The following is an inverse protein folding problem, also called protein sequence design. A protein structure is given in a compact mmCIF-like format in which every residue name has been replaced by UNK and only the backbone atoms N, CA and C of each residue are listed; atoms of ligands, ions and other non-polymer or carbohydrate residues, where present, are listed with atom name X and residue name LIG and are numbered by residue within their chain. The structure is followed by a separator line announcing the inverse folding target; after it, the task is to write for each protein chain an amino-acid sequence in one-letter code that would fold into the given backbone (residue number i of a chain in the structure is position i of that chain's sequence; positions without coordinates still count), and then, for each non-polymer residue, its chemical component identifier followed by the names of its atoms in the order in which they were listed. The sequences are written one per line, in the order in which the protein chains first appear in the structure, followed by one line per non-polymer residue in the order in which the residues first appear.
data_IF_016060049952
#
_entry.id   IF_016060049952
#
_cell.length_a   1.000
_cell.length_b   1.000
_cell.length_c   1.000
_cell.angle_alpha   90.00
_cell.angle_beta   90.00
_cell.angle_gamma   90.00
#
_symmetry.space_group_name_H-M   'P 1'
#
loop_
_entity.id
_entity.type
_entity.pdbx_description
1 polymer ?
#
# COMPACT_ATOMS: atom_id res chain seq x y z
N UNK A 1 -2.70 -4.95 -3.71
CA UNK A 1 -3.34 -4.10 -3.11
C UNK A 1 -2.11 -3.67 -2.27
N UNK A 2 -2.19 -4.09 -0.74
CA UNK A 2 -0.96 -3.99 -0.04
C UNK A 2 0.22 -3.84 0.35
N UNK A 3 0.99 -4.83 -0.87
CA UNK A 3 2.44 -4.96 -1.51
C UNK A 3 2.77 -2.81 -1.36
N UNK A 4 1.89 -2.44 -2.57
CA UNK A 4 2.59 -1.15 -2.73
C UNK A 4 0.68 -0.04 -2.43
N UNK A 5 0.44 -0.03 -1.29
CA UNK A 5 -0.86 0.34 -0.56
C UNK A 5 -0.44 1.78 -0.99
N UNK A 6 0.42 2.76 -1.52
CA UNK A 6 0.32 3.99 -1.78
C UNK A 6 0.87 4.55 -3.43
N UNK A 7 0.91 3.38 -4.09
CA UNK A 7 1.59 3.91 -5.57
C UNK A 7 0.32 4.35 -6.56
N UNK A 8 -0.86 4.45 -6.30
CA UNK A 8 -1.42 5.06 -7.41
C UNK A 8 -1.98 6.62 -6.90
N UNK A 9 -1.74 6.92 -5.81
CA UNK A 9 -1.81 7.99 -5.14
C UNK A 9 -0.68 8.82 -5.14
N UNK A 10 0.42 8.29 -4.92
CA UNK A 10 1.79 8.53 -5.31
C UNK A 10 2.32 9.15 -6.72
N UNK A 11 1.51 8.26 -7.81
CA UNK A 11 1.78 8.69 -9.45
C UNK A 11 0.44 9.71 -9.49
N UNK A 12 -0.64 9.77 -9.01
CA UNK A 12 -1.30 11.16 -8.96
C UNK A 12 -0.91 12.41 -8.18
N UNK A 13 -0.02 12.64 -7.50
CA UNK A 13 0.60 13.69 -6.92
C UNK A 13 2.22 13.76 -7.60
N UNK A 14 2.57 12.85 -7.94
CA UNK A 14 3.86 13.16 -8.58
C UNK A 14 3.58 13.69 -10.34
N UNK A 15 2.47 13.54 -11.04
CA UNK A 15 2.10 14.11 -11.86
C UNK A 15 1.98 15.57 -11.51
N UNK A 16 1.96 15.80 -10.94
CA UNK A 16 1.57 17.40 -10.78
C UNK A 16 3.11 17.73 -10.38
N UNK A 17 3.93 17.08 -10.43
CA UNK A 17 5.26 17.82 -10.71
C UNK A 17 6.49 17.41 -11.66
N UNK A 18 5.55 16.90 -12.57
CA UNK A 18 6.55 16.70 -13.87
C UNK A 18 6.13 17.31 -15.30
N UNK A 19 5.11 18.14 -15.04
CA UNK A 19 4.43 18.84 -16.44
C UNK A 19 4.90 20.65 -16.14
N UNK A 20 6.24 20.85 -16.28
CA UNK A 20 6.68 22.10 -16.21
C UNK A 20 6.72 23.14 -17.62
N UNK A 21 5.94 22.33 -18.98
CA UNK A 21 6.63 23.26 -19.53
C UNK A 21 4.99 23.41 -20.73
N UNK A 22 3.67 22.67 -20.10
CA UNK A 22 2.37 22.54 -21.28
C UNK A 22 1.63 22.90 -20.38
N UNK A 23 0.32 23.65 -21.17
CA UNK A 23 -0.77 24.28 -20.68
C UNK A 23 -1.86 23.16 -19.82
N UNK A 24 -1.87 23.44 -18.11
CA UNK A 24 -2.08 22.00 -17.72
C UNK A 24 -3.92 22.09 -17.92
N UNK A 25 -4.46 20.48 -18.22
CA UNK A 25 -6.05 20.72 -17.73
C UNK A 25 -6.09 19.70 -17.24
N UNK A 26 -7.43 19.60 -16.71
CA UNK A 26 -7.85 18.17 -15.31
C UNK A 26 -7.63 16.81 -16.10
N UNK A 27 -7.99 17.20 -17.22
CA UNK A 27 -7.94 15.72 -18.24
C UNK A 27 -6.45 15.68 -18.11
N UNK A 28 -5.21 15.78 -17.99
CA UNK A 28 -4.09 15.34 -17.80
C UNK A 28 -3.87 13.96 -16.53
N UNK A 29 -5.01 14.49 -15.57
CA UNK A 29 -4.99 13.41 -14.72
C UNK A 29 -5.93 12.40 -14.35
N UNK A 30 -6.75 12.42 -15.43
CA UNK A 30 -7.49 11.59 -15.89
C UNK A 30 -7.34 10.10 -15.16
N UNK A 31 -6.17 9.70 -15.92
CA UNK A 31 -5.69 7.99 -16.06
C UNK A 31 -5.15 7.76 -14.53
N UNK A 32 -4.88 8.58 -13.95
CA UNK A 32 -3.98 8.70 -12.67
C UNK A 32 -5.39 8.48 -11.38
N UNK A 33 -6.30 9.43 -11.74
CA UNK A 33 -7.43 9.56 -10.96
C UNK A 33 -7.95 8.16 -11.00
N UNK A 34 -8.62 7.26 -12.28
CA UNK A 34 -8.75 6.07 -12.79
C UNK A 34 -8.57 5.48 -12.04
N UNK A 35 -6.67 5.20 -11.94
CA UNK A 35 -5.80 3.90 -11.53
C UNK A 35 -6.20 3.80 -9.73
N UNK A 36 -6.60 5.00 -9.14
CA UNK A 36 -6.21 5.72 -7.82
C UNK A 36 -7.49 4.86 -7.18
N UNK A 37 -8.95 5.40 -8.46
CA UNK A 37 -10.49 5.06 -7.78
C UNK A 37 -10.48 3.56 -7.99
N UNK A 38 -10.06 2.64 -8.83
CA UNK A 38 -10.12 1.30 -8.82
C UNK A 38 -9.25 0.65 -8.08
N UNK A 39 -8.38 1.64 -7.36
CA UNK A 39 -7.15 0.97 -5.94
C UNK A 39 -8.12 1.45 -4.86
N UNK A 40 -8.44 2.11 -4.13
CA UNK A 40 -9.86 2.25 -3.59
C UNK A 40 -11.08 1.41 -3.50
N UNK A 41 -11.55 1.11 -4.46
CA UNK A 41 -12.14 0.14 -4.74
C UNK A 41 -11.84 -1.27 -4.30
N UNK A 42 -10.74 -1.72 -4.61
CA UNK A 42 -10.28 -3.00 -4.39
C UNK A 42 -9.85 -3.11 -2.65
N UNK A 43 -9.41 -1.75 -2.03
CA UNK A 43 -9.03 -1.57 -0.41
C UNK A 43 -10.70 -1.52 0.03
N UNK A 44 -11.51 -1.39 -0.82
CA UNK A 44 -13.01 -1.50 -0.04
C UNK A 44 -13.65 -3.08 0.03
N UNK A 45 -13.31 -3.48 -1.01
CA UNK A 45 -13.13 -4.94 -1.18
C UNK A 45 -13.18 -5.77 -0.30
N UNK A 46 -11.65 -5.89 -0.09
CA UNK A 46 -10.57 -6.45 0.77
C UNK A 46 -10.93 -6.27 1.97
N UNK A 47 -11.21 -4.62 2.35
CA UNK A 47 -11.87 -5.00 3.98
C UNK A 47 -13.04 -5.20 4.20
N UNK A 48 -13.94 -5.12 3.33
CA UNK A 48 -15.17 -5.80 3.55
C UNK A 48 -15.31 -7.14 3.73
N UNK A 49 -14.34 -7.73 2.96
CA UNK A 49 -14.32 -9.55 3.13
C UNK A 49 -13.47 -9.28 3.94
N UNK A 50 -12.12 -9.06 4.25
CA UNK A 50 -11.90 -9.40 6.03
C UNK A 50 -12.69 -8.92 6.82
N UNK A 51 -13.50 -8.15 6.89
CA UNK A 51 -14.48 -7.64 7.94
C UNK A 51 -15.66 -9.17 8.15
N UNK A 52 -16.16 -9.69 7.20
CA UNK A 52 -17.11 -10.77 6.96
C UNK A 52 -16.08 -12.21 7.28
N UNK A 53 -15.04 -12.59 6.93
CA UNK A 53 -14.19 -13.02 7.00
C UNK A 53 -13.54 -13.27 8.96
N UNK A 54 -13.60 -12.03 9.95
CA UNK A 54 -13.42 -12.01 11.11
C UNK A 54 -14.23 -12.60 12.54
N UNK A 55 -14.01 -13.12 13.42
CA UNK A 55 -15.06 -12.68 15.00
C UNK A 55 -14.58 -11.95 16.05
N UNK A 56 -13.17 -11.13 15.37
CA UNK A 56 -12.93 -9.67 16.72
C UNK A 56 -13.41 -8.89 16.07
N UNK A 57 -14.20 -8.16 17.21
CA UNK A 57 -15.35 -7.29 16.72
C UNK A 57 -14.49 -6.21 16.82
N UNK A 58 -13.34 -5.88 17.77
CA UNK A 58 -12.32 -4.78 17.64
C UNK A 58 -12.15 -4.41 16.29
N UNK A 59 -11.37 -5.96 15.77
CA UNK A 59 -10.69 -5.59 14.50
C UNK A 59 -12.05 -5.21 13.84
N UNK A 60 -13.11 -5.62 13.52
CA UNK A 60 -14.20 -5.34 12.37
C UNK A 60 -14.21 -3.92 12.46
N UNK A 61 -14.72 -3.50 13.87
CA UNK A 61 -14.63 -2.29 14.29
C UNK A 61 -13.83 -0.79 13.56
N UNK A 62 -12.25 -1.30 13.85
CA UNK A 62 -11.39 -0.48 13.21
C UNK A 62 -11.10 -1.00 11.87
N UNK A 63 -11.88 -1.68 11.08
CA UNK A 63 -11.52 -2.00 9.62
C UNK A 63 -13.02 -0.99 9.11
N UNK A 64 -14.09 -0.89 9.74
CA UNK A 64 -15.30 -0.11 9.60
C UNK A 64 -14.63 1.15 9.64
N UNK A 65 -13.98 1.68 10.70
CA UNK A 65 -13.36 3.03 10.73
C UNK A 65 -12.39 3.74 9.88
N UNK A 66 -11.40 2.66 9.45
CA UNK A 66 -10.43 3.18 8.43
C UNK A 66 -11.52 3.13 6.95
N UNK A 67 -12.36 2.49 7.02
CA UNK A 67 -12.88 1.80 5.41
C UNK A 67 -14.13 3.49 4.91
N UNK A 68 -14.66 3.89 6.36
CA UNK A 68 -15.70 5.09 6.17
C UNK A 68 -14.93 6.59 6.22
N UNK A 69 -13.64 6.54 7.04
CA UNK A 69 -12.59 7.31 7.01
C UNK A 69 -12.41 7.33 5.65
N UNK A 70 -11.89 6.71 4.59
CA UNK A 70 -11.44 6.64 3.47
C UNK A 70 -12.37 7.19 2.21
N UNK A 71 -13.45 6.42 2.35
CA UNK A 71 -14.95 6.70 1.52
C UNK A 71 -14.83 8.24 1.77
N UNK A 72 -14.49 8.71 3.26
CA UNK A 72 -14.90 10.15 3.26
C UNK A 72 -13.70 11.37 2.37
N UNK A 73 -12.79 10.93 2.53
CA UNK A 73 -11.52 11.35 2.22
C UNK A 73 -11.33 11.75 0.55
N UNK A 74 -11.48 10.53 0.00
CA UNK A 74 -11.71 10.71 -1.81
C UNK A 74 -12.36 11.76 -2.58
N UNK A 75 -13.79 11.95 -1.98
CA UNK A 75 -14.05 13.06 -2.66
C UNK A 75 -13.38 14.47 -2.51
N UNK A 76 -12.76 14.44 -1.07
CA UNK A 76 -12.07 16.28 -0.84
C UNK A 76 -10.35 15.52 -1.80
N UNK A 77 -9.62 14.68 -1.66
CA UNK A 77 -8.57 14.68 -2.02
C UNK A 77 -8.42 14.52 -3.72
N UNK A 78 -8.99 14.31 -4.25
CA UNK A 78 -9.22 14.39 -5.96
C UNK A 78 -9.93 15.71 -6.24
N UNK A 79 -10.57 16.81 -5.82
CA UNK A 79 -10.40 18.04 -6.45
C UNK A 79 -9.09 18.74 -5.61
N UNK A 80 -8.64 18.40 -4.46
CA UNK A 80 -7.56 19.21 -4.02
C UNK A 80 -6.32 19.01 -4.92
N UNK A 81 -6.44 17.73 -5.43
CA UNK A 81 -5.39 17.40 -6.12
C UNK A 81 -5.02 18.14 -7.79
N UNK A 82 -6.82 18.25 -8.00
CA UNK A 82 -6.74 18.74 -9.24
C UNK A 82 -6.52 20.35 -9.11
N UNK A 83 -6.95 20.35 -7.98
CA UNK A 83 -6.67 22.55 -8.03
C UNK A 83 -5.43 22.59 -7.39
N UNK A 84 -4.50 22.01 -7.13
CA UNK A 84 -3.47 21.86 -6.73
C UNK A 84 -2.42 21.84 -8.27
N UNK A 85 -3.05 21.11 -9.05
CA UNK A 85 -2.38 20.84 -10.36
C UNK A 85 -2.35 22.37 -11.60
N UNK A 86 -3.51 22.27 -11.70
CA UNK A 86 -3.76 23.66 -12.20
C UNK A 86 -3.42 24.91 -11.95
N UNK A 87 -3.08 25.33 -10.45
CA UNK A 87 -2.28 26.09 -9.82
C UNK A 87 -1.55 25.81 -8.89
N UNK A 88 -0.13 25.29 -10.11
CA UNK A 88 1.25 25.07 -8.66
C UNK A 88 1.83 25.86 -8.11
N UNK A 89 1.39 27.13 -8.17
CA UNK A 89 2.41 28.49 -7.77
C UNK A 89 1.71 28.27 -6.30
N UNK A 90 0.57 28.39 -5.91
CA UNK A 90 -0.15 28.78 -4.39
C UNK A 90 0.92 27.43 -3.55
N UNK A 91 1.09 27.68 -2.66
CA UNK A 91 1.70 26.83 -1.27
C UNK A 91 0.60 26.41 -0.71
N UNK A 92 -0.41 26.55 -0.38
CA UNK A 92 -1.59 26.66 0.49
C UNK A 92 -2.04 25.10 -0.68
N UNK A 93 -2.46 25.51 -1.63
CA UNK A 93 -2.85 23.96 -2.09
C UNK A 93 -1.68 22.53 -1.99
N UNK A 94 -0.63 22.96 -2.37
CA UNK A 94 0.29 22.01 -1.99
C UNK A 94 0.43 21.71 -0.93
N UNK A 95 0.45 22.26 0.68
CA UNK A 95 0.21 21.75 1.62
C UNK A 95 -1.49 21.23 2.00
N UNK A 96 -2.47 21.57 1.57
CA UNK A 96 -3.46 21.02 1.81
C UNK A 96 -3.22 19.52 0.91
N UNK A 97 -2.78 19.39 -0.14
CA UNK A 97 -2.79 17.90 -0.92
C UNK A 97 -1.75 17.03 0.06
N UNK A 98 -0.84 17.62 0.65
CA UNK A 98 0.25 16.97 1.35
C UNK A 98 -0.57 16.01 2.81
N UNK A 99 -1.20 17.29 3.25
CA UNK A 99 -2.35 16.56 4.52
C UNK A 99 -3.03 15.91 4.37
N UNK A 100 -3.96 15.72 3.26
CA UNK A 100 -5.16 14.40 2.56
C UNK A 100 -4.21 14.03 2.38
N UNK A 101 -3.20 13.32 1.88
CA UNK A 101 -2.19 12.29 1.31
C UNK A 101 -1.38 11.23 2.53
N UNK A 102 -0.85 12.79 3.84
CA UNK A 102 -0.45 12.14 4.96
C UNK A 102 -1.66 11.21 5.48
N UNK A 103 -2.89 11.91 5.53
CA UNK A 103 -4.08 11.19 6.15
C UNK A 103 -4.67 9.98 5.74
N UNK A 104 -5.18 9.47 4.42
CA UNK A 104 -4.95 8.69 3.66
C UNK A 104 -4.05 7.41 3.73
N UNK A 105 -2.44 8.12 3.47
CA UNK A 105 -1.56 6.71 3.84
C UNK A 105 -1.64 6.34 5.30
N UNK A 106 -2.14 7.10 6.54
CA UNK A 106 -2.18 6.66 7.92
C UNK A 106 -3.47 5.59 7.90
N UNK A 107 -4.69 6.43 7.50
CA UNK A 107 -5.79 5.00 7.25
C UNK A 107 -5.71 3.97 6.93
N UNK A 108 -4.89 3.92 5.32
CA UNK A 108 -4.70 2.68 4.73
C UNK A 108 -3.48 1.96 5.49
N UNK A 109 -2.66 2.45 6.45
CA UNK A 109 -1.75 1.72 6.82
C UNK A 109 -2.35 1.05 7.99
N UNK A 110 -2.95 1.80 8.81
CA UNK A 110 -3.93 1.14 9.50
C UNK A 110 -5.01 0.08 9.61
N UNK A 111 -5.40 0.16 8.45
CA UNK A 111 -6.48 -1.15 8.02
C UNK A 111 -5.45 -2.05 7.26
N UNK A 112 -4.57 -1.90 7.02
CA UNK A 112 -3.41 -3.25 6.57
C UNK A 112 -3.00 -3.72 7.35
N UNK A 113 -2.59 -3.29 8.69
CA UNK A 113 -2.34 -3.98 10.34
C UNK A 113 -3.65 -4.45 10.55
N UNK A 114 -4.56 -3.86 10.74
CA UNK A 114 -5.99 -4.86 10.89
C UNK A 114 -6.30 -5.90 10.53
N UNK A 115 -5.82 -6.08 9.17
CA UNK A 115 -6.47 -7.06 7.89
C UNK A 115 -5.15 -7.82 8.49
N UNK A 116 -3.98 -7.25 8.59
CA UNK A 116 -2.70 -8.56 8.71
C UNK A 116 -2.85 -9.37 9.92
N UNK A 117 -3.59 -8.52 10.88
CA UNK A 117 -3.83 -9.39 12.03
C UNK A 117 -5.35 -10.54 12.05
N UNK A 118 -5.82 -10.62 10.68
CA UNK A 118 -6.72 -11.11 10.96
C UNK A 118 -6.16 -12.53 9.71
N UNK A 119 -5.42 -12.44 8.97
CA UNK A 119 -4.75 -13.52 8.17
C UNK A 119 -3.73 -14.26 8.90
N UNK A 120 -4.58 -15.49 8.39
CA UNK A 120 -3.16 -16.92 9.20
C UNK A 120 -2.19 -17.03 8.62
N UNK A 121 -0.97 -16.75 9.52
CA UNK A 121 0.47 -16.54 9.32
C UNK A 121 1.03 -17.50 8.37
N UNK A 122 0.41 -18.92 8.39
CA UNK A 122 0.97 -19.99 7.93
C UNK A 122 0.93 -19.84 6.53
N UNK A 123 -0.49 -19.91 6.40
CA UNK A 123 -1.08 -19.49 4.84
C UNK A 123 -0.31 -18.35 4.25
N UNK A 124 -0.21 -17.09 5.01
CA UNK A 124 0.06 -15.77 4.38
C UNK A 124 1.69 -16.18 3.63
N UNK A 125 2.69 -16.80 4.73
CA UNK A 125 3.91 -17.13 4.52
C UNK A 125 3.66 -17.98 3.21
N UNK A 126 3.42 -19.31 2.82
CA UNK A 126 3.13 -19.91 2.01
C UNK A 126 2.74 -19.31 0.91
N UNK A 127 1.64 -18.48 0.70
CA UNK A 127 1.20 -17.66 -0.47
C UNK A 127 2.76 -16.85 -1.06
N UNK A 128 3.30 -16.02 -0.27
CA UNK A 128 4.67 -15.54 -0.81
C UNK A 128 5.68 -16.01 -0.99
N UNK A 129 5.83 -17.22 -0.21
CA UNK A 129 7.00 -17.99 -0.60
C UNK A 129 6.77 -18.63 -2.09
N UNK A 130 5.58 -19.18 -2.65
CA UNK A 130 5.08 -19.35 -4.05
C UNK A 130 5.48 -18.46 -4.66
N UNK A 131 5.07 -17.12 -4.59
CA UNK A 131 5.39 -15.68 -5.47
C UNK A 131 6.43 -15.28 -5.82
N UNK A 132 7.61 -15.94 -4.62
CA UNK A 132 9.20 -15.48 -4.41
C UNK A 132 9.70 -16.46 -5.21
N UNK A 133 9.32 -17.53 -5.46
CA UNK A 133 9.76 -18.66 -5.57
C UNK A 133 9.54 -18.74 -7.16
N UNK A 134 8.26 -17.89 -7.84
CA UNK A 134 8.14 -17.88 -9.31
C UNK A 134 8.98 -16.77 -9.92
N UNK A 135 8.98 -15.04 -9.13
CA UNK A 135 9.99 -14.59 -9.27
C UNK A 135 11.60 -14.35 -9.73
N UNK A 136 11.91 -15.61 -8.41
CA UNK A 136 12.99 -16.29 -8.46
C UNK A 136 13.35 -16.62 -9.71
N UNK A 137 12.84 -17.50 -10.24
CA UNK A 137 12.46 -18.47 -11.50
C UNK A 137 12.46 -17.68 -12.67
N UNK A 138 11.66 -16.18 -12.74
CA UNK A 138 11.90 -15.95 -13.83
C UNK A 138 13.11 -14.84 -14.13
N UNK A 139 13.78 -14.74 -13.33
CA UNK A 139 14.85 -13.47 -12.44
C UNK A 139 15.76 -14.14 -13.33
N UNK A 140 15.91 -15.78 -13.18
CA UNK A 140 16.77 -16.37 -13.35
C UNK A 140 16.93 -17.06 -14.81
N UNK A 141 15.84 -16.90 -15.61
CA UNK A 141 15.87 -16.80 -16.85
C UNK A 141 16.13 -15.70 -17.58
N UNK A 142 15.84 -14.47 -16.91
CA UNK A 142 16.06 -13.02 -17.51
C UNK A 142 17.08 -12.66 -17.25
N UNK A 143 17.92 -13.29 -16.90
CA UNK A 143 19.33 -12.54 -16.66
C UNK A 143 20.29 -11.98 -17.92
N UNK A 144 19.80 -12.46 -19.22
CA UNK A 144 20.31 -11.82 -20.06
C UNK A 144 19.63 -10.88 -21.06
N UNK A 145 18.15 -10.36 -20.55
CA UNK A 145 17.34 -9.41 -20.47
C UNK A 145 17.69 -7.88 -20.42
N UNK A 146 16.64 -7.21 -20.85
CA UNK A 146 17.22 -5.76 -20.42
C UNK A 146 17.08 -5.28 -19.38
N UNK A 147 17.84 -4.71 -19.21
CA UNK A 147 18.29 -4.16 -17.80
C UNK A 147 16.88 -3.60 -16.99
N UNK A 148 15.99 -3.39 -17.81
CA UNK A 148 14.81 -2.36 -17.25
C UNK A 148 13.72 -3.69 -16.58
N UNK A 149 13.61 -4.96 -17.32
CA UNK A 149 12.96 -6.61 -16.52
C UNK A 149 13.59 -7.21 -15.80
N UNK A 150 14.98 -6.77 -15.27
CA UNK A 150 15.45 -7.08 -14.17
C UNK A 150 15.73 -6.38 -13.25
N UNK A 151 15.61 -4.71 -13.16
CA UNK A 151 15.51 -4.19 -12.27
C UNK A 151 13.51 -4.31 -11.60
N UNK A 152 12.79 -4.26 -12.65
CA UNK A 152 11.30 -5.19 -12.15
C UNK A 152 11.15 -6.04 -11.58
N UNK A 153 12.00 -6.88 -12.00
CA UNK A 153 11.70 -8.25 -11.05
C UNK A 153 12.52 -7.83 -9.55
N UNK A 154 13.40 -7.43 -9.33
CA UNK A 154 14.16 -7.65 -7.68
C UNK A 154 13.12 -6.84 -7.52
N UNK A 155 12.65 -5.49 -7.75
CA UNK A 155 11.85 -4.37 -7.01
C UNK A 155 10.73 -5.34 -6.43
N UNK A 156 10.15 -6.03 -7.65
CA UNK A 156 8.96 -6.96 -6.98
C UNK A 156 9.44 -8.02 -6.20
N UNK A 157 10.66 -8.67 -6.10
CA UNK A 157 10.84 -9.51 -5.08
C UNK A 157 11.25 -8.71 -3.72
N UNK A 158 11.77 -7.81 -4.08
CA UNK A 158 12.33 -6.73 -2.47
C UNK A 158 10.76 -6.38 -1.95
N UNK A 159 9.42 -5.76 -2.57
CA UNK A 159 8.12 -5.23 -1.52
C UNK A 159 7.59 -6.45 -1.42
N UNK A 160 7.88 -7.45 -1.94
CA UNK A 160 7.10 -9.03 -1.67
C UNK A 160 7.85 -9.20 0.16
N UNK A 161 8.80 -9.48 -0.29
CA UNK A 161 10.10 -9.74 0.90
C UNK A 161 9.53 -9.04 2.22
N UNK A 162 9.59 -7.76 1.77
CA UNK A 162 9.00 -6.33 2.80
C UNK A 162 7.40 -6.86 3.34
N UNK A 163 6.85 -6.73 2.41
CA UNK A 163 5.43 -7.29 2.91
C UNK A 163 5.46 -8.56 3.99
N UNK A 164 5.91 -9.31 3.46
CA UNK A 164 6.27 -10.82 4.48
C UNK A 164 6.67 -10.13 5.86
N UNK A 165 7.76 -9.46 5.63
CA UNK A 165 8.61 -9.21 7.26
C UNK A 165 7.47 -8.28 7.85
N UNK A 166 6.89 -7.32 7.28
CA UNK A 166 5.77 -6.63 8.00
C UNK A 166 4.48 -7.67 8.38
N UNK A 167 3.96 -8.50 7.96
CA UNK A 167 2.87 -9.30 8.25
C UNK A 167 3.52 -10.38 9.56
N UNK A 168 4.62 -10.92 9.27
CA UNK A 168 5.02 -11.40 10.23
C UNK A 168 5.70 -10.72 11.63
N UNK A 169 5.76 -9.66 11.84
CA UNK A 169 5.93 -8.97 12.71
C UNK A 169 4.85 -8.22 13.87
N UNK A 170 4.15 -8.18 12.95
CA UNK A 170 2.17 -7.88 13.40
C UNK A 170 1.72 -9.32 14.08
N UNK A 171 1.82 -10.69 13.38
CA UNK A 171 2.01 -11.62 14.02
C UNK A 171 2.33 -12.05 15.17
N UNK A 172 4.28 -11.36 15.33
CA UNK A 172 4.66 -11.34 16.58
C UNK A 172 4.09 -11.11 17.84
N UNK A 173 3.54 -9.81 17.51
CA UNK A 173 2.91 -8.92 18.41
C UNK A 173 1.41 -9.76 19.33
N UNK A 174 1.14 -10.43 18.45
CA UNK A 174 -0.15 -11.15 19.20
C UNK A 174 0.01 -12.70 19.58
N UNK A 175 1.43 -13.27 19.47
CA UNK A 175 2.04 -14.19 19.99
C UNK A 175 2.63 -13.60 21.49
N UNK A 176 2.86 -12.99 22.07
CA UNK A 176 3.53 -11.99 23.50
C UNK A 176 2.31 -12.43 24.56
N UNK A 177 3.21 -12.95 25.59
CA UNK A 177 4.90 -12.66 25.81
C UNK A 177 5.69 -13.60 25.23
N UNK A 178 5.29 -14.72 24.47
CA UNK A 178 5.98 -16.15 23.97
C UNK A 178 7.11 -15.66 23.09
N UNK A 179 6.69 -14.78 22.56
CA UNK A 179 7.51 -13.97 20.85
C UNK A 179 8.72 -13.29 21.30
N UNK A 180 8.90 -12.78 22.76
CA UNK A 180 9.91 -12.11 23.31
C UNK A 180 10.81 -13.17 23.77
N UNK A 181 10.63 -14.25 24.57
CA UNK A 181 11.34 -15.27 24.96
C UNK A 181 11.94 -15.95 23.95
N UNK A 182 11.44 -16.09 23.04
CA UNK A 182 11.98 -16.99 22.15
C UNK A 182 12.70 -16.28 21.04
N UNK A 183 12.68 -14.77 21.21
CA UNK A 183 13.30 -14.28 20.54
C UNK A 183 12.95 -13.53 18.93
N UNK A 184 12.09 -14.25 18.38
CA UNK A 184 11.34 -13.87 17.66
C UNK A 184 11.30 -12.73 16.66
N UNK A 185 10.97 -11.32 17.33
CA UNK A 185 11.04 -10.07 16.86
C UNK A 185 12.28 -10.15 15.94
N UNK A 186 13.26 -10.32 16.86
CA UNK A 186 15.18 -10.30 16.25
C UNK A 186 15.07 -11.29 15.19
N UNK A 187 14.54 -12.18 15.12
CA UNK A 187 14.65 -13.44 14.22
C UNK A 187 14.25 -12.22 12.96
N UNK A 188 12.45 -12.33 12.68
CA UNK A 188 12.38 -11.37 11.85
C UNK A 188 12.90 -10.16 11.56
N UNK A 189 13.55 -9.28 12.28
CA UNK A 189 14.43 -8.51 12.08
C UNK A 189 15.37 -8.75 11.20
N UNK A 190 16.20 -9.75 11.24
CA UNK A 190 17.12 -10.29 10.56
C UNK A 190 17.03 -10.38 9.32
N UNK A 191 15.73 -10.79 8.42
CA UNK A 191 15.05 -10.48 7.05
C UNK A 191 14.99 -9.60 6.66
N UNK A 192 15.28 -8.04 7.63
CA UNK A 192 15.17 -7.08 6.76
C UNK A 192 16.36 -6.31 6.78
N UNK A 193 17.37 -6.85 7.28
CA UNK A 193 18.68 -6.01 6.92
C UNK A 193 19.58 -7.07 5.56
#
# INVERSE_FOLDING_TARGET
VFCEPYAPLKKLVKTCAETYDMIRCAEDLDDAIVELDLHVDRIMQIGMFAMACSVDIKRILGIKSCLASLESLEPELVPAVTTYYLDVEKCGYRNHVKMLSCHWQSEVLHLEKLIDGIVDPAAFCQIIYDDLHKLVKMLKVSLHKEKFILKDLVHRISVKSGKLVRHLFISTNEMEPIASQLNIPNMVQELKR
#
